data_IF_938970760105
#
_entry.id   IF_938970760105
#
_cell.length_a   1.000
_cell.length_b   1.000
_cell.length_c   1.000
_cell.angle_alpha   90.00
_cell.angle_beta   90.00
_cell.angle_gamma   90.00
#
_symmetry.space_group_name_H-M   'P 1'
#
loop_
_entity.id
_entity.type
_entity.pdbx_description
1 polymer ?
#
# COMPACT_ATOMS: atom_id res chain seq x y z
N UNK A 1 7.81 16.90 15.93
CA UNK A 1 6.79 16.80 15.15
C UNK A 1 7.50 15.65 13.87
N UNK A 2 7.09 14.64 14.08
CA UNK A 2 8.57 13.61 13.64
C UNK A 2 7.73 12.70 12.89
N UNK A 3 7.07 13.16 12.42
CA UNK A 3 6.27 12.28 11.07
C UNK A 3 7.25 11.08 10.43
N UNK A 4 8.56 11.31 10.02
CA UNK A 4 9.05 10.83 8.54
C UNK A 4 10.08 10.29 9.66
N UNK A 5 10.60 9.46 10.62
CA UNK A 5 11.42 9.03 11.47
C UNK A 5 12.00 7.75 10.26
N UNK A 6 12.47 7.92 9.74
CA UNK A 6 13.20 6.37 8.79
C UNK A 6 13.91 5.82 9.71
N UNK A 7 12.83 4.86 9.12
CA UNK A 7 13.65 3.20 10.17
C UNK A 7 14.83 3.11 9.37
N UNK A 8 16.10 2.74 10.30
CA UNK A 8 17.24 2.51 10.22
C UNK A 8 17.41 1.86 9.17
N UNK A 9 17.44 1.95 7.86
CA UNK A 9 17.91 1.31 6.35
C UNK A 9 17.35 -0.18 6.17
N UNK A 10 16.28 -0.28 6.95
CA UNK A 10 14.98 -1.91 6.94
C UNK A 10 14.89 -1.55 6.16
N UNK A 11 15.50 -1.74 4.64
CA UNK A 11 14.92 -2.04 3.70
C UNK A 11 13.37 -2.75 3.31
N UNK A 12 12.19 -2.76 3.56
CA UNK A 12 10.79 -3.76 3.49
C UNK A 12 10.79 -3.77 2.05
N UNK A 13 10.03 -4.99 1.96
CA UNK A 13 9.78 -5.13 0.76
C UNK A 13 8.01 -5.34 0.76
N UNK A 14 7.60 -4.67 0.08
CA UNK A 14 6.00 -4.34 0.61
C UNK A 14 5.30 -4.38 -0.88
N UNK A 15 4.00 -5.19 -1.29
CA UNK A 15 3.26 -5.53 -2.20
C UNK A 15 2.53 -4.01 -2.92
N UNK A 16 2.31 -4.34 -4.25
CA UNK A 16 2.66 -3.13 -4.86
C UNK A 16 1.63 -2.69 -5.86
N UNK A 17 0.37 -2.46 -5.53
CA UNK A 17 -0.82 -2.47 -5.69
C UNK A 17 -0.80 -0.47 -6.93
N UNK A 18 -1.04 -0.85 -7.88
CA UNK A 18 -0.75 0.18 -9.28
C UNK A 18 -2.26 0.83 -9.08
N UNK A 19 -2.41 2.12 -8.18
CA UNK A 19 -3.66 3.41 -8.76
C UNK A 19 -3.07 4.34 -9.92
N UNK A 20 -3.64 4.92 -10.97
CA UNK A 20 -3.65 5.70 -11.82
C UNK A 20 -3.64 6.88 -11.81
N UNK A 21 -4.96 7.38 -10.71
CA UNK A 21 -5.51 8.56 -10.56
C UNK A 21 -5.97 9.13 -8.83
N UNK A 22 -5.03 8.36 -8.13
CA UNK A 22 -5.88 8.17 -6.61
C UNK A 22 -4.32 8.51 -6.13
N UNK A 23 -4.30 9.57 -5.09
CA UNK A 23 -3.07 9.57 -3.62
C UNK A 23 -4.42 9.37 -2.18
N UNK A 24 -3.40 8.47 -1.35
CA UNK A 24 -4.36 7.94 -0.40
C UNK A 24 -3.20 8.76 1.14
N UNK A 25 -3.62 9.19 1.53
CA UNK A 25 -2.96 10.02 2.93
C UNK A 25 -3.22 8.82 3.78
N UNK A 26 -2.55 8.60 5.10
CA UNK A 26 -3.10 7.94 6.76
C UNK A 26 -4.31 8.65 6.62
N UNK A 27 -5.38 7.53 7.59
CA UNK A 27 -6.38 8.03 8.11
C UNK A 27 -7.38 8.26 7.14
N UNK A 28 -7.53 8.05 5.48
CA UNK A 28 -8.72 8.24 4.89
C UNK A 28 -8.96 6.84 4.56
N UNK A 29 -10.41 7.27 4.39
CA UNK A 29 -10.88 5.32 3.88
C UNK A 29 -11.55 5.71 2.22
N UNK A 30 -10.93 4.86 1.66
CA UNK A 30 -11.33 5.21 -0.44
C UNK A 30 -11.72 3.80 -0.70
N UNK A 31 -12.72 3.53 -1.28
CA UNK A 31 -13.14 2.19 -2.35
C UNK A 31 -12.15 2.15 -3.27
N UNK A 32 -11.02 0.85 -3.25
CA UNK A 32 -10.27 0.58 -4.41
C UNK A 32 -11.22 -0.17 -5.33
N UNK A 33 -10.87 -0.31 -6.89
CA UNK A 33 -11.29 -1.83 -7.52
C UNK A 33 -10.45 -2.17 -8.03
N UNK A 34 -10.24 -3.66 -7.46
CA UNK A 34 -9.24 -4.52 -7.70
C UNK A 34 -9.91 -5.68 -8.60
N UNK A 35 -9.38 -5.83 -9.62
CA UNK A 35 -10.00 -6.70 -10.81
C UNK A 35 -9.48 -7.88 -11.79
N UNK A 36 -8.12 -7.23 -11.77
CA UNK A 36 -6.78 -8.36 -12.33
C UNK A 36 -6.01 -9.15 -11.25
N UNK A 37 -6.13 -10.24 -11.78
CA UNK A 37 -5.14 -11.13 -11.02
C UNK A 37 -3.97 -11.22 -9.72
N UNK A 38 -3.61 -10.11 -10.84
CA UNK A 38 -2.29 -9.43 -10.53
C UNK A 38 -2.35 -8.34 -9.18
N UNK A 39 -3.32 -7.91 -9.36
CA UNK A 39 -4.01 -6.40 -8.54
C UNK A 39 -4.53 -7.33 -7.00
N UNK A 40 -5.11 -8.34 -7.12
CA UNK A 40 -5.88 -9.13 -6.29
C UNK A 40 -4.99 -9.56 -5.38
N UNK A 41 -3.50 -10.86 -5.88
CA UNK A 41 -2.80 -11.07 -5.27
C UNK A 41 -2.11 -10.17 -4.16
N UNK A 42 -1.54 -8.62 -4.99
CA UNK A 42 -1.20 -7.95 -3.78
C UNK A 42 -2.06 -7.20 -2.89
N UNK A 43 -3.20 -8.05 -3.31
CA UNK A 43 -3.74 -7.40 -2.03
C UNK A 43 -3.89 -8.28 -0.73
N UNK A 44 -4.25 -9.39 -1.14
CA UNK A 44 -4.20 -10.50 -0.81
C UNK A 44 -2.78 -10.61 0.52
N UNK A 45 -1.55 -10.65 -0.72
CA UNK A 45 -0.02 -10.46 0.30
C UNK A 45 -0.07 -9.80 1.55
N UNK A 46 -0.77 -8.42 1.15
CA UNK A 46 -0.44 -7.18 2.13
C UNK A 46 -1.68 -7.46 3.38
N UNK A 47 -2.56 -8.26 3.30
CA UNK A 47 -3.79 -8.26 4.06
C UNK A 47 -3.38 -9.63 5.15
N UNK A 48 -2.63 -10.27 4.57
CA UNK A 48 -1.91 -11.68 5.73
C UNK A 48 -1.12 -11.23 6.96
N UNK A 49 -0.42 -9.86 6.72
CA UNK A 49 0.80 -9.56 7.63
C UNK A 49 0.53 -9.92 8.94
#
# INVERSE_FOLDING_TARGET
MDGYSTPPDEVEELPLLPLRDTVVFPHMVAPLMVGRDRSVRALESATQR
#
